data_IF_168963047411
#
_entry.id   IF_168963047411
#
_cell.length_a   1.000
_cell.length_b   1.000
_cell.length_c   1.000
_cell.angle_alpha   90.00
_cell.angle_beta   90.00
_cell.angle_gamma   90.00
#
_symmetry.space_group_name_H-M   'P 1'
#
loop_
_entity.id
_entity.type
_entity.pdbx_description
1 polymer ?
#
# COMPACT_ATOMS: atom_id res chain seq x y z
N UNK A 1 25.38 0.70 16.51
CA UNK A 1 25.11 -0.73 17.14
C UNK A 1 25.68 -1.76 16.50
N UNK A 2 27.70 -1.69 16.04
CA UNK A 2 28.36 -2.75 15.51
C UNK A 2 28.67 -3.99 15.87
N UNK A 3 28.15 -4.76 15.32
CA UNK A 3 28.98 -6.25 15.03
C UNK A 3 29.78 -6.87 14.28
N UNK A 4 30.36 -7.12 14.07
CA UNK A 4 31.59 -7.64 13.10
C UNK A 4 31.72 -9.04 13.39
N UNK A 5 31.79 -9.68 12.27
CA UNK A 5 32.09 -11.61 12.41
C UNK A 5 32.85 -12.15 13.63
N UNK A 6 32.45 -13.40 13.73
CA UNK A 6 33.31 -13.96 14.75
C UNK A 6 34.43 -15.02 14.20
N UNK A 7 35.69 -15.01 14.22
CA UNK A 7 36.36 -15.85 13.48
C UNK A 7 36.31 -17.74 14.00
N UNK A 8 36.99 -18.30 12.73
CA UNK A 8 36.75 -20.12 12.59
C UNK A 8 37.71 -20.11 13.77
N UNK A 9 38.12 -21.27 14.91
CA UNK A 9 38.77 -21.50 15.03
C UNK A 9 39.12 -23.43 15.33
N UNK A 10 39.97 -23.53 14.27
CA UNK A 10 40.48 -25.25 13.74
C UNK A 10 41.11 -25.42 15.27
N UNK A 11 40.79 -26.51 16.10
CA UNK A 11 41.43 -27.66 16.89
C UNK A 11 42.15 -28.42 16.23
N UNK A 12 43.53 -28.06 16.20
CA UNK A 12 44.47 -29.26 15.85
C UNK A 12 44.86 -29.96 16.59
N UNK A 13 44.35 -31.10 17.13
CA UNK A 13 44.91 -31.91 18.49
C UNK A 13 46.39 -32.60 17.86
N UNK A 14 47.67 -32.17 18.39
CA UNK A 14 48.81 -32.07 18.28
C UNK A 14 48.94 -33.14 19.68
N UNK A 15 48.99 -34.67 19.35
CA UNK A 15 49.57 -35.80 20.22
C UNK A 15 51.16 -35.39 20.41
N UNK A 16 51.73 -35.23 22.02
CA UNK A 16 52.74 -35.12 22.48
C UNK A 16 53.33 -36.49 22.56
N UNK A 17 54.56 -36.62 21.99
CA UNK A 17 55.65 -37.72 22.26
C UNK A 17 56.54 -37.21 23.67
N UNK A 18 56.08 -38.24 24.49
CA UNK A 18 56.83 -38.54 25.89
C UNK A 18 57.89 -39.35 25.22
N UNK A 19 59.43 -38.67 25.74
CA UNK A 19 60.30 -39.23 25.33
C UNK A 19 61.06 -39.59 27.02
N UNK A 20 60.99 -40.93 27.49
CA UNK A 20 61.48 -41.77 28.81
C UNK A 20 62.78 -42.81 28.22
N UNK A 21 64.13 -41.99 29.05
CA UNK A 21 64.75 -42.60 29.16
C UNK A 21 65.00 -44.51 29.18
N UNK A 22 65.83 -44.67 28.60
CA UNK A 22 66.04 -46.04 28.90
C UNK A 22 67.47 -46.78 28.82
N UNK A 23 67.70 -47.36 29.65
CA UNK A 23 69.62 -47.83 29.98
C UNK A 23 69.60 -48.99 29.50
N UNK A 24 70.24 -49.37 29.34
CA UNK A 24 70.82 -51.40 28.50
C UNK A 24 71.72 -51.95 29.16
N UNK A 25 71.61 -52.73 29.54
CA UNK A 25 72.20 -53.98 30.12
C UNK A 25 72.27 -55.14 29.01
N UNK A 26 72.42 -55.83 28.97
CA UNK A 26 72.88 -56.83 28.10
C UNK A 26 72.71 -58.39 28.11
N UNK A 27 72.24 -58.94 27.56
CA UNK A 27 72.38 -60.97 27.82
C UNK A 27 71.11 -61.79 28.16
N UNK A 28 70.60 -62.40 27.48
CA UNK A 28 70.80 -63.58 28.16
C UNK A 28 69.56 -64.28 26.65
N UNK A 29 70.52 -65.31 25.87
CA UNK A 29 69.41 -66.24 24.63
C UNK A 29 69.34 -67.09 25.17
N UNK A 30 68.07 -67.47 24.92
CA UNK A 30 67.07 -68.80 25.05
C UNK A 30 65.64 -68.58 24.32
N UNK A 31 65.69 -69.13 22.87
CA UNK A 31 64.90 -69.98 22.41
C UNK A 31 63.49 -69.58 22.49
N UNK A 32 62.98 -69.60 21.76
CA UNK A 32 61.62 -70.45 21.06
C UNK A 32 60.34 -69.33 21.06
N UNK A 33 59.84 -69.41 19.78
CA UNK A 33 58.79 -68.97 19.64
C UNK A 33 58.25 -67.29 19.15
N UNK A 34 58.79 -67.14 18.28
CA UNK A 34 57.73 -65.87 17.20
C UNK A 34 56.55 -66.39 17.15
N UNK A 35 55.34 -65.87 17.54
CA UNK A 35 54.38 -66.34 17.24
C UNK A 35 53.92 -66.05 15.88
N UNK A 36 53.68 -67.41 15.33
CA UNK A 36 53.64 -67.49 14.24
C UNK A 36 52.04 -66.54 13.70
N UNK A 37 52.19 -65.66 13.00
CA UNK A 37 50.90 -65.44 12.58
C UNK A 37 49.86 -65.64 11.58
N UNK A 38 49.26 -67.00 12.35
CA UNK A 38 48.50 -67.71 11.78
C UNK A 38 46.57 -66.82 11.67
N UNK A 39 47.25 -65.87 11.00
CA UNK A 39 46.08 -65.43 10.57
C UNK A 39 45.51 -66.39 9.40
N UNK A 40 44.68 -67.63 9.57
CA UNK A 40 43.98 -68.17 8.73
C UNK A 40 42.99 -67.27 7.48
N UNK A 41 43.02 -67.68 6.41
CA UNK A 41 42.17 -67.09 5.28
C UNK A 41 40.79 -67.25 5.36
N UNK A 42 40.32 -67.72 6.66
CA UNK A 42 39.07 -67.89 7.48
C UNK A 42 39.02 -66.59 8.44
N UNK A 43 40.31 -65.87 9.02
CA UNK A 43 40.04 -65.01 10.02
C UNK A 43 39.90 -63.67 8.76
N UNK A 44 40.37 -63.96 7.64
CA UNK A 44 40.97 -62.49 6.94
C UNK A 44 39.35 -62.58 6.18
N UNK A 45 38.38 -63.30 5.64
CA UNK A 45 37.82 -63.38 5.68
C UNK A 45 36.54 -62.94 6.52
N UNK A 46 36.71 -63.03 7.58
CA UNK A 46 35.82 -62.73 8.30
C UNK A 46 36.05 -60.89 8.66
N UNK A 47 36.75 -61.00 8.77
CA UNK A 47 37.46 -59.28 8.72
C UNK A 47 37.19 -58.60 7.74
N UNK A 48 36.99 -58.97 6.26
CA UNK A 48 36.55 -58.68 5.06
C UNK A 48 35.07 -58.27 5.33
N UNK A 49 34.37 -59.35 5.41
CA UNK A 49 33.09 -59.08 6.14
C UNK A 49 32.52 -58.35 6.49
N UNK A 50 33.32 -58.12 8.23
CA UNK A 50 33.09 -56.97 9.37
C UNK A 50 33.40 -55.15 8.63
N UNK A 51 34.14 -55.49 7.59
CA UNK A 51 35.11 -53.95 7.13
C UNK A 51 33.50 -53.90 5.88
N UNK A 52 33.52 -54.43 5.17
CA UNK A 52 31.91 -53.98 4.45
C UNK A 52 30.64 -53.79 4.82
N UNK A 53 30.35 -54.73 6.01
CA UNK A 53 29.19 -54.22 6.76
C UNK A 53 29.09 -53.07 7.49
N UNK A 54 30.62 -53.22 7.95
CA UNK A 54 30.65 -51.26 8.57
C UNK A 54 30.41 -50.07 7.32
N UNK A 55 31.38 -50.66 6.12
CA UNK A 55 31.27 -49.51 4.94
C UNK A 55 29.49 -49.46 4.48
N UNK A 56 28.65 -50.60 4.45
CA UNK A 56 27.95 -50.41 4.40
C UNK A 56 26.84 -49.68 5.12
N UNK A 57 26.97 -50.05 6.67
CA UNK A 57 26.32 -48.82 7.70
C UNK A 57 26.64 -47.79 7.42
N UNK A 58 27.97 -47.61 7.38
CA UNK A 58 28.61 -45.88 7.17
C UNK A 58 27.88 -44.84 6.08
N UNK A 59 27.65 -45.67 4.80
CA UNK A 59 27.45 -45.33 3.67
C UNK A 59 25.16 -45.21 4.09
N UNK A 60 25.02 -46.29 4.95
CA UNK A 60 22.96 -45.65 5.43
C UNK A 60 23.05 -44.73 5.88
N UNK A 61 24.12 -44.41 7.03
CA UNK A 61 23.66 -43.78 8.26
C UNK A 61 24.68 -42.25 7.19
N UNK A 62 25.52 -41.94 6.10
CA UNK A 62 25.59 -41.14 5.66
C UNK A 62 24.49 -40.43 4.25
N UNK A 63 23.36 -41.59 4.33
CA UNK A 63 22.49 -41.20 2.96
C UNK A 63 21.36 -40.42 4.47
N UNK A 64 20.96 -41.20 5.86
CA UNK A 64 20.03 -40.83 6.47
C UNK A 64 20.34 -39.40 6.81
N UNK A 65 21.74 -39.12 6.91
CA UNK A 65 22.31 -38.00 7.18
C UNK A 65 21.49 -36.55 6.33
N UNK A 66 21.93 -36.65 5.18
CA UNK A 66 21.75 -35.91 4.25
C UNK A 66 20.49 -36.15 4.12
N UNK A 67 19.45 -36.89 3.75
CA UNK A 67 18.10 -37.31 3.83
C UNK A 67 17.53 -35.82 4.83
N UNK A 68 18.03 -36.04 6.62
CA UNK A 68 18.28 -34.85 7.50
C UNK A 68 18.23 -33.82 6.73
N UNK A 69 19.26 -33.54 6.61
CA UNK A 69 19.61 -31.74 6.56
C UNK A 69 18.85 -31.39 5.42
N UNK A 70 18.24 -32.54 4.18
CA UNK A 70 17.74 -31.99 3.43
C UNK A 70 16.22 -31.30 3.15
N UNK A 71 15.68 -32.62 4.57
CA UNK A 71 14.44 -32.15 5.43
C UNK A 71 14.56 -30.59 6.23
N UNK A 72 15.15 -30.65 6.75
CA UNK A 72 15.85 -29.58 7.95
C UNK A 72 15.88 -28.43 6.89
N UNK A 73 16.88 -28.52 5.73
CA UNK A 73 16.84 -27.37 5.33
C UNK A 73 15.47 -26.72 4.02
N UNK A 74 14.72 -27.68 3.98
CA UNK A 74 13.40 -27.32 2.93
C UNK A 74 12.56 -26.49 4.20
N UNK A 75 12.68 -27.55 5.77
CA UNK A 75 11.87 -26.65 6.42
C UNK A 75 11.96 -25.10 6.90
N UNK A 76 13.72 -25.18 7.11
CA UNK A 76 13.84 -23.46 7.43
C UNK A 76 13.26 -22.71 6.21
N UNK A 77 13.90 -23.22 4.94
CA UNK A 77 13.24 -22.30 4.22
C UNK A 77 12.40 -21.98 3.89
N UNK A 78 11.05 -22.84 4.20
CA UNK A 78 9.69 -22.75 4.15
C UNK A 78 9.28 -21.59 5.44
N UNK A 79 10.26 -21.83 6.45
CA UNK A 79 9.45 -20.62 7.40
C UNK A 79 9.64 -19.47 6.98
N UNK A 80 11.20 -19.03 6.55
CA UNK A 80 11.70 -17.92 5.71
C UNK A 80 10.62 -17.42 4.87
N UNK A 81 10.34 -18.05 3.82
CA UNK A 81 9.05 -17.55 2.77
C UNK A 81 8.55 -17.39 3.22
N UNK A 82 7.85 -18.10 4.23
CA UNK A 82 6.30 -17.67 5.11
C UNK A 82 6.19 -16.58 5.76
N UNK A 83 7.52 -16.44 6.50
CA UNK A 83 7.60 -15.46 7.01
C UNK A 83 7.49 -14.15 6.04
N UNK A 84 8.42 -14.28 5.01
CA UNK A 84 8.72 -13.00 3.98
C UNK A 84 6.88 -12.35 3.18
N UNK A 85 6.17 -13.77 2.85
CA UNK A 85 4.80 -13.41 2.31
C UNK A 85 4.03 -13.33 3.56
N UNK A 86 4.09 -12.63 4.97
CA UNK A 86 3.31 -12.28 6.04
C UNK A 86 3.78 -11.37 7.23
N UNK A 87 4.59 -11.81 7.49
CA UNK A 87 5.11 -10.59 8.89
C UNK A 87 6.36 -9.40 8.62
N UNK A 88 6.69 -10.06 7.14
CA UNK A 88 7.65 -8.97 6.38
C UNK A 88 7.12 -8.21 5.47
N UNK A 89 5.77 -8.84 4.60
CA UNK A 89 5.74 -7.76 3.78
C UNK A 89 4.66 -6.93 5.01
N UNK A 90 3.78 -6.94 6.05
CA UNK A 90 3.26 -5.64 7.14
C UNK A 90 4.31 -4.83 7.45
N UNK A 91 5.78 -5.16 7.81
CA UNK A 91 6.82 -4.52 8.14
C UNK A 91 7.44 -3.58 6.89
N UNK A 92 7.62 -4.63 5.81
CA UNK A 92 7.66 -3.46 5.02
C UNK A 92 6.52 -2.15 4.32
N UNK A 93 5.38 -2.51 4.23
CA UNK A 93 4.08 -1.42 3.26
C UNK A 93 4.30 -0.34 4.65
N UNK A 94 4.61 -0.61 6.51
CA UNK A 94 4.68 0.14 7.46
C UNK A 94 5.71 1.18 7.18
N UNK A 95 6.97 0.56 6.77
CA UNK A 95 8.07 1.33 6.24
C UNK A 95 7.66 2.14 5.49
N UNK A 96 7.13 1.77 4.25
CA UNK A 96 6.79 3.04 2.93
C UNK A 96 5.77 4.05 3.43
N UNK A 97 4.93 3.48 4.34
CA UNK A 97 3.99 4.39 4.75
C UNK A 97 4.62 5.42 5.25
N UNK A 98 5.11 5.49 6.15
CA UNK A 98 5.87 6.34 7.27
C UNK A 98 7.04 7.04 6.00
N UNK A 99 7.58 6.29 5.48
CA UNK A 99 8.52 7.43 4.52
C UNK A 99 7.88 8.22 4.03
N UNK A 100 6.70 7.93 3.39
CA UNK A 100 5.74 8.32 2.41
C UNK A 100 4.73 9.85 3.25
N UNK A 101 4.66 9.19 4.11
CA UNK A 101 4.09 10.30 5.56
C UNK A 101 4.85 11.31 5.80
N UNK A 102 6.38 11.22 6.17
CA UNK A 102 7.54 11.49 6.29
C UNK A 102 7.84 12.87 5.09
N UNK A 103 8.02 12.67 4.11
CA UNK A 103 8.17 13.12 2.41
C UNK A 103 7.17 13.89 2.02
N UNK A 104 5.81 13.40 2.48
CA UNK A 104 4.38 14.63 2.44
C UNK A 104 4.69 15.78 3.34
N UNK A 105 5.04 15.32 4.61
CA UNK A 105 5.00 16.44 5.59
C UNK A 105 5.67 17.47 5.17
N UNK A 106 6.99 17.43 4.35
CA UNK A 106 7.76 18.38 4.19
C UNK A 106 7.18 18.54 3.47
N UNK A 107 6.86 18.14 1.80
CA UNK A 107 6.10 19.18 0.88
C UNK A 107 5.53 19.69 1.12
N UNK A 108 4.44 19.76 2.90
CA UNK A 108 3.16 20.75 2.72
C UNK A 108 3.57 21.63 3.48
N UNK A 109 5.15 21.62 4.33
CA UNK A 109 5.34 22.44 5.16
C UNK A 109 5.89 23.68 4.73
N UNK A 110 5.85 24.78 5.72
CA UNK A 110 5.71 25.88 5.60
C UNK A 110 6.59 26.70 4.82
N UNK A 111 8.21 26.29 5.22
CA UNK A 111 9.27 26.65 4.87
C UNK A 111 9.20 25.44 3.76
N UNK A 112 9.74 25.67 2.53
CA UNK A 112 10.67 24.75 1.79
C UNK A 112 11.93 24.37 1.63
N UNK A 113 12.29 23.15 2.24
CA UNK A 113 13.59 23.06 1.89
C UNK A 113 14.23 21.80 1.19
N UNK A 114 14.05 21.96 -0.11
CA UNK A 114 14.78 21.42 -1.24
C UNK A 114 15.47 19.98 -0.75
N UNK A 115 16.25 20.67 0.16
CA UNK A 115 17.75 19.38 0.33
C UNK A 115 16.95 18.39 1.15
N UNK A 116 15.80 18.46 2.07
CA UNK A 116 15.37 17.30 3.41
C UNK A 116 14.11 16.70 2.37
N UNK A 117 14.06 17.86 1.49
CA UNK A 117 12.48 16.91 0.77
C UNK A 117 13.10 16.00 -0.29
N UNK A 118 14.62 15.91 -0.90
CA UNK A 118 15.05 15.03 -2.00
C UNK A 118 15.59 13.83 -0.91
N UNK A 119 16.29 14.16 0.33
CA UNK A 119 16.73 13.03 1.11
C UNK A 119 15.51 11.99 1.39
N UNK A 120 14.28 12.91 1.96
CA UNK A 120 13.22 11.98 2.03
C UNK A 120 12.63 11.32 0.89
N UNK A 121 12.66 11.92 -0.09
CA UNK A 121 12.50 11.23 -1.25
C UNK A 121 13.33 10.17 -1.53
N UNK A 122 14.59 9.97 -1.33
CA UNK A 122 15.39 8.72 -1.41
C UNK A 122 15.23 7.72 -0.54
N UNK A 123 14.80 7.86 0.88
CA UNK A 123 14.48 7.27 1.85
C UNK A 123 13.22 6.41 1.18
N UNK A 124 11.94 7.30 0.98
CA UNK A 124 10.65 6.36 0.32
C UNK A 124 10.39 5.67 -1.12
N UNK A 125 12.10 5.75 -1.71
CA UNK A 125 12.25 4.90 -3.14
C UNK A 125 12.82 3.72 -2.49
N UNK A 126 13.46 3.56 -1.27
CA UNK A 126 14.53 3.11 -0.30
C UNK A 126 13.48 1.79 -0.08
N UNK A 127 12.63 2.47 0.38
CA UNK A 127 11.54 1.73 1.26
C UNK A 127 10.23 0.93 0.26
N UNK A 128 9.98 1.60 -0.77
CA UNK A 128 9.52 0.93 -1.92
C UNK A 128 9.86 -0.08 -2.38
N UNK A 129 11.45 0.09 -3.17
CA UNK A 129 11.99 -1.32 -3.26
C UNK A 129 12.29 -2.44 -2.42
N UNK A 130 11.99 -2.09 -1.47
CA UNK A 130 12.49 -3.00 -0.07
C UNK A 130 10.73 -3.98 -0.17
N UNK A 131 9.97 -2.90 -0.61
CA UNK A 131 8.76 -3.39 -0.76
C UNK A 131 8.65 -4.74 -1.99
N UNK A 132 9.48 -3.77 -2.75
CA UNK A 132 9.39 -5.15 -4.32
C UNK A 132 10.57 -5.88 -4.14
N UNK A 133 11.43 -6.07 -3.54
CA UNK A 133 12.48 -7.01 -2.92
C UNK A 133 11.47 -8.49 -2.29
N UNK A 134 10.93 -8.07 -1.14
CA UNK A 134 10.28 -8.42 -0.48
C UNK A 134 9.01 -9.71 -1.31
N UNK A 135 8.12 -9.08 -1.70
CA UNK A 135 7.64 -9.42 -3.02
C UNK A 135 8.19 -10.48 -3.81
N UNK A 136 9.04 -10.16 -4.14
CA UNK A 136 9.79 -11.40 -5.41
C UNK A 136 10.47 -12.24 -4.90
N UNK A 137 10.75 -12.17 -3.78
CA UNK A 137 11.17 -13.50 -2.65
C UNK A 137 9.92 -13.98 -1.90
N UNK A 138 8.95 -13.49 -2.05
CA UNK A 138 7.80 -14.42 -1.03
C UNK A 138 6.86 -14.82 -2.42
N UNK A 139 7.04 -14.90 -3.57
CA UNK A 139 6.21 -15.56 -4.59
C UNK A 139 6.80 -16.53 -4.38
N UNK A 140 8.54 -16.88 -3.86
CA UNK A 140 8.96 -18.47 -3.64
C UNK A 140 7.71 -19.25 -2.70
N UNK A 141 7.44 -18.92 -2.63
CA UNK A 141 6.37 -19.46 -1.56
C UNK A 141 5.23 -20.71 -2.20
N UNK A 142 4.59 -20.11 -3.55
CA UNK A 142 3.91 -20.80 -4.29
C UNK A 142 4.85 -21.96 -5.19
N UNK A 143 5.96 -21.22 -5.62
CA UNK A 143 6.66 -23.16 -5.46
C UNK A 143 7.25 -23.97 -4.60
N UNK A 144 7.57 -23.26 -3.16
CA UNK A 144 7.91 -24.00 -1.90
C UNK A 144 6.55 -25.09 -1.25
N UNK A 145 5.74 -24.16 -1.51
CA UNK A 145 4.35 -24.33 -0.84
C UNK A 145 2.88 -24.51 -2.05
N UNK A 146 3.20 -25.26 -2.70
CA UNK A 146 2.08 -24.95 -3.61
C UNK A 146 0.68 -24.84 -3.15
N UNK A 147 -0.35 -24.13 -3.44
CA UNK A 147 -1.59 -24.59 -3.10
C UNK A 147 -2.18 -25.55 -4.46
N UNK A 148 -2.97 -26.19 -3.63
CA UNK A 148 -3.81 -27.13 -4.51
C UNK A 148 -4.43 -26.50 -5.68
N UNK A 149 -4.39 -27.28 -6.86
CA UNK A 149 -4.63 -27.01 -8.04
C UNK A 149 -6.47 -26.68 -8.52
N UNK A 150 -6.95 -25.69 -9.24
CA UNK A 150 -8.36 -25.08 -8.64
C UNK A 150 -9.11 -26.14 -9.67
N UNK A 151 -10.23 -26.30 -9.09
CA UNK A 151 -11.46 -27.62 -9.86
C UNK A 151 -11.07 -27.83 -11.62
N UNK A 152 -10.70 -27.11 -11.78
CA UNK A 152 -10.22 -26.98 -13.59
C UNK A 152 -8.96 -27.45 -14.30
N UNK A 153 -8.09 -27.69 -12.84
CA UNK A 153 -6.69 -27.97 -13.16
C UNK A 153 -5.87 -26.78 -13.44
N UNK A 154 -6.32 -25.72 -13.38
CA UNK A 154 -5.18 -24.67 -13.47
C UNK A 154 -4.14 -24.24 -11.97
N UNK A 155 -3.39 -24.19 -11.80
CA UNK A 155 -1.98 -23.76 -10.86
C UNK A 155 -2.72 -22.22 -9.97
N UNK A 156 -2.40 -22.62 -8.93
CA UNK A 156 -3.49 -20.99 -8.34
C UNK A 156 -2.22 -20.56 -7.79
N UNK A 157 -2.03 -19.16 -7.64
CA UNK A 157 -1.12 -18.30 -7.11
C UNK A 157 -1.49 -17.64 -5.51
N UNK A 158 -1.09 -17.57 -5.09
CA UNK A 158 -1.23 -16.26 -3.71
C UNK A 158 -1.04 -15.09 -4.22
N UNK A 159 -2.03 -14.30 -3.68
CA UNK A 159 -2.01 -12.91 -3.49
C UNK A 159 -0.84 -12.00 -2.49
N UNK A 160 -0.21 -11.44 -3.50
CA UNK A 160 1.08 -10.93 -2.44
C UNK A 160 0.45 -9.33 -1.82
N UNK A 161 1.04 -9.56 -0.74
CA UNK A 161 0.44 -8.81 0.86
C UNK A 161 1.38 -7.08 0.46
N UNK A 162 2.45 -7.64 -0.51
CA UNK A 162 3.30 -5.86 -0.53
C UNK A 162 3.67 -6.20 -2.01
N UNK A 163 4.37 -4.61 -2.67
CA UNK A 163 4.96 -4.94 -3.75
C UNK A 163 5.44 -3.63 -4.01
N UNK A 164 6.45 -3.28 -5.14
CA UNK A 164 6.67 -1.93 -5.55
C UNK A 164 5.64 -1.22 -6.24
N UNK A 165 5.32 -0.14 -5.87
CA UNK A 165 4.42 0.74 -6.29
C UNK A 165 4.48 2.32 -6.98
N UNK A 166 5.87 2.67 -6.58
CA UNK A 166 6.47 3.42 -7.37
C UNK A 166 7.31 3.64 -8.18
N UNK A 167 7.29 2.67 -8.82
CA UNK A 167 9.08 2.31 -10.11
C UNK A 167 9.45 3.50 -10.57
N UNK A 168 8.45 4.18 -11.44
CA UNK A 168 8.45 5.23 -12.54
C UNK A 168 8.17 6.59 -12.05
N UNK A 169 8.04 6.60 -10.06
CA UNK A 169 8.20 7.75 -9.94
C UNK A 169 9.56 8.39 -9.37
N UNK A 170 9.96 9.27 -10.10
CA UNK A 170 11.53 10.37 -10.29
C UNK A 170 10.93 11.75 -9.73
N UNK A 171 12.36 11.63 -8.79
CA UNK A 171 12.55 13.29 -8.34
C UNK A 171 11.85 14.48 -8.93
N UNK A 172 12.33 14.81 -10.10
CA UNK A 172 11.89 15.67 -10.86
C UNK A 172 10.08 15.84 -11.07
N UNK A 173 9.69 15.04 -11.80
CA UNK A 173 8.04 14.28 -11.52
C UNK A 173 7.76 14.96 -9.88
N UNK A 174 8.21 14.13 -8.95
CA UNK A 174 7.48 14.57 -7.88
C UNK A 174 7.42 15.93 -7.28
N UNK A 175 9.08 16.72 -7.79
CA UNK A 175 9.33 18.04 -7.53
C UNK A 175 8.31 19.05 -8.21
N UNK A 176 8.08 19.03 -9.55
CA UNK A 176 7.20 19.27 -10.12
C UNK A 176 5.65 19.11 -9.64
N UNK A 177 5.00 18.15 -9.17
CA UNK A 177 3.79 18.34 -8.67
C UNK A 177 3.62 18.82 -7.19
N UNK A 178 4.86 18.41 -6.28
CA UNK A 178 4.98 19.52 -5.22
C UNK A 178 5.07 21.21 -5.32
N UNK A 179 5.77 21.67 -5.96
CA UNK A 179 5.88 22.62 -6.75
C UNK A 179 4.35 23.49 -7.27
N UNK A 180 3.44 22.55 -7.98
CA UNK A 180 2.51 23.01 -8.61
C UNK A 180 1.16 22.79 -7.50
N UNK A 181 1.48 22.03 -6.61
CA UNK A 181 0.51 22.12 -5.56
C UNK A 181 0.31 23.00 -4.59
N UNK A 182 1.63 23.29 -4.57
CA UNK A 182 1.95 24.69 -3.38
C UNK A 182 1.54 25.80 -4.00
N UNK A 183 1.74 25.97 -5.63
CA UNK A 183 1.54 27.37 -5.91
C UNK A 183 0.08 27.56 -6.23
N UNK A 184 -0.88 26.38 -6.66
CA UNK A 184 -1.93 26.05 -6.13
C UNK A 184 -3.11 26.58 -4.74
N UNK A 185 -2.10 25.97 -4.05
CA UNK A 185 -3.13 26.23 -2.69
C UNK A 185 -2.92 27.68 -2.46
N UNK A 186 -1.61 28.26 -2.55
CA UNK A 186 -1.74 29.93 -2.33
C UNK A 186 -2.36 30.94 -3.02
N UNK A 187 -2.41 30.14 -4.59
CA UNK A 187 -3.46 30.93 -5.40
C UNK A 187 -5.23 30.72 -4.76
N UNK A 188 -5.78 29.58 -4.14
CA UNK A 188 -7.01 29.69 -3.80
C UNK A 188 -6.98 30.40 -2.51
N UNK A 189 -5.96 29.89 -1.56
CA UNK A 189 -5.34 30.67 -0.22
C UNK A 189 -5.76 32.82 -0.51
N UNK A 190 -5.01 33.30 -1.87
CA UNK A 190 -5.68 34.34 -2.18
C UNK A 190 -6.60 34.70 -2.48
N UNK A 191 -7.35 34.23 -3.52
CA UNK A 191 -8.45 33.86 -4.14
C UNK A 191 -10.25 34.25 -3.18
N UNK A 192 -9.69 33.18 -1.76
CA UNK A 192 -10.41 33.36 -0.61
C UNK A 192 -10.86 34.74 -0.30
N UNK A 193 -9.29 35.37 -0.16
CA UNK A 193 -9.19 36.05 0.61
C UNK A 193 -9.78 37.50 0.23
N UNK A 194 -9.54 37.46 -1.19
CA UNK A 194 -10.30 38.74 -2.18
C UNK A 194 -11.72 38.05 -1.90
N UNK A 195 -12.20 37.44 -2.32
CA UNK A 195 -13.46 36.78 -1.77
C UNK A 195 -14.31 37.22 -1.07
N UNK A 196 -13.73 37.10 0.53
CA UNK A 196 -13.66 37.84 1.60
C UNK A 196 -14.41 39.42 1.67
N UNK A 197 -13.28 39.82 1.43
CA UNK A 197 -12.70 41.31 1.35
C UNK A 197 -13.75 41.68 0.47
N UNK A 198 -14.50 41.42 -0.82
CA UNK A 198 -15.14 41.98 -1.74
C UNK A 198 -16.37 41.47 -1.13
N UNK A 199 -17.33 40.49 -0.49
CA UNK A 199 -18.47 40.22 0.08
C UNK A 199 -18.48 41.08 0.85
N UNK A 200 -17.41 41.87 2.05
CA UNK A 200 -17.32 42.76 2.84
C UNK A 200 -17.70 44.04 2.55
N UNK A 201 -16.82 44.41 1.33
CA UNK A 201 -16.92 45.98 1.02
C UNK A 201 -18.58 45.83 0.29
N UNK A 202 -19.49 44.52 -0.43
CA UNK A 202 -20.28 44.82 -1.11
C UNK A 202 -21.71 44.96 0.49
N UNK A 203 -21.89 44.02 1.46
CA UNK A 203 -22.57 44.40 2.41
C UNK A 203 -22.15 45.81 3.28
N UNK A 204 -20.90 46.24 3.58
CA UNK A 204 -20.90 47.53 3.81
C UNK A 204 -21.59 48.71 2.79
N UNK A 205 -21.16 48.64 1.13
CA UNK A 205 -21.92 49.65 0.71
C UNK A 205 -23.30 49.09 0.65
N UNK A 206 -24.42 47.93 1.02
CA UNK A 206 -25.65 47.80 0.64
C UNK A 206 -26.00 48.34 2.05
N UNK A 207 -25.46 48.23 3.13
CA UNK A 207 -25.71 48.58 4.67
C UNK A 207 -25.70 50.16 4.74
N UNK A 208 -24.81 50.57 3.70
CA UNK A 208 -24.74 52.70 3.65
C UNK A 208 -25.65 53.12 2.66
N UNK A 209 -25.76 52.53 1.60
CA UNK A 209 -26.98 52.70 0.82
C UNK A 209 -28.86 52.11 1.90
N UNK A 210 -28.87 51.39 2.06
CA UNK A 210 -29.74 51.02 3.04
C UNK A 210 -30.19 52.50 4.30
N UNK A 211 -28.81 52.84 4.66
CA UNK A 211 -28.70 53.55 5.92
C UNK A 211 -29.43 55.07 5.53
N UNK A 212 -28.56 55.32 3.51
CA UNK A 212 -29.09 56.60 3.12
C UNK A 212 -30.25 56.63 2.97
N UNK A 213 -31.08 55.37 2.22
CA UNK A 213 -32.26 55.43 1.91
C UNK A 213 -33.52 55.99 3.02
N UNK A 214 -32.41 54.98 3.88
CA UNK A 214 -33.93 55.41 5.28
C UNK A 214 -33.51 56.87 5.98
N UNK A 215 -32.89 57.43 5.77
CA UNK A 215 -32.73 59.02 5.97
C UNK A 215 -33.11 59.92 4.92
N UNK A 216 -33.41 59.40 3.75
CA UNK A 216 -33.92 60.17 2.91
C UNK A 216 -35.71 59.96 3.39
N UNK A 217 -35.83 59.16 3.93
CA UNK A 217 -37.59 58.71 4.32
C UNK A 217 -38.23 60.62 5.34
N UNK A 218 -37.68 61.25 5.23
CA UNK A 218 -38.34 62.60 5.13
C UNK A 218 -39.20 62.90 3.85
N UNK A 219 -40.29 61.74 3.55
CA UNK A 219 -41.16 62.29 2.43
C UNK A 219 -42.28 61.02 2.58
N UNK A 220 -43.89 61.87 2.40
CA UNK A 220 -45.00 61.21 1.97
C UNK A 220 -44.74 59.96 1.28
N UNK A 221 -45.44 58.76 1.66
CA UNK A 221 -45.67 57.52 0.77
C UNK A 221 -46.20 57.73 -0.53
N UNK A 222 -45.47 57.33 -1.38
CA UNK A 222 -45.73 57.22 -2.45
C UNK A 222 -46.64 56.49 -2.59
N UNK A 223 -47.94 56.43 -2.83
CA UNK A 223 -48.88 54.95 -2.66
C UNK A 223 -48.76 54.63 -4.17
N UNK A 224 -47.81 53.84 -4.63
CA UNK A 224 -47.49 53.12 -5.45
C UNK A 224 -48.23 51.74 -5.27
N UNK A 225 -49.57 51.57 -6.09
CA UNK A 225 -50.13 50.52 -5.93
C UNK A 225 -49.40 48.51 -5.55
N UNK A 226 -48.94 48.20 -4.58
CA UNK A 226 -48.27 47.40 -4.78
C UNK A 226 -48.86 46.43 -6.14
N UNK A 227 -48.12 45.68 -6.77
CA UNK A 227 -48.22 45.11 -7.58
C UNK A 227 -49.44 43.66 -6.36
N UNK A 228 -50.02 43.15 -7.18
CA UNK A 228 -50.79 41.94 -6.42
C UNK A 228 -49.82 41.02 -5.80
N UNK A 229 -49.98 40.10 -5.17
CA UNK A 229 -48.70 38.99 -4.69
C UNK A 229 -49.10 37.84 -5.81
N UNK A 230 -48.42 37.35 -5.89
CA UNK A 230 -48.23 36.39 -6.98
C UNK A 230 -49.55 35.26 -6.57
N UNK A 231 -49.86 35.21 -5.71
CA UNK A 231 -50.34 34.07 -4.84
C UNK A 231 -51.89 34.84 -5.94
N UNK A 232 -52.30 35.68 -5.68
CA UNK A 232 -53.39 36.49 -6.38
C UNK A 232 -53.61 36.43 -7.63
N UNK A 233 -52.11 36.76 -8.36
CA UNK A 233 -52.03 36.50 -9.65
C UNK A 233 -52.38 35.20 -10.16
N UNK A 234 -51.89 34.04 -9.96
CA UNK A 234 -51.86 32.90 -10.12
C UNK A 234 -53.28 31.92 -9.87
N UNK A 235 -53.88 32.57 -8.53
CA UNK A 235 -55.78 32.32 -8.46
C UNK A 235 -56.59 32.91 -9.32
N UNK A 236 -56.61 34.45 -9.47
CA UNK A 236 -57.02 34.40 -10.91
C UNK A 236 -56.73 33.98 -12.19
N UNK A 237 -55.87 33.52 -12.02
CA UNK A 237 -55.23 32.93 -13.92
C UNK A 237 -55.97 31.69 -13.72
N UNK A 238 -56.00 30.93 -12.58
CA UNK A 238 -56.71 29.61 -12.44
C UNK A 238 -58.52 29.94 -12.57
N UNK A 239 -59.05 30.55 -12.17
CA UNK A 239 -60.35 30.91 -11.70
C UNK A 239 -60.53 31.42 -13.42
N UNK A 240 -60.16 32.04 -14.54
CA UNK A 240 -60.46 32.95 -15.66
C UNK A 240 -60.33 31.25 -16.63
N UNK A 241 -59.56 30.09 -16.83
CA UNK A 241 -59.72 28.75 -17.20
C UNK A 241 -61.16 28.45 -17.29
N UNK A 242 -61.66 28.18 -18.02
CA UNK A 242 -62.94 27.21 -18.42
C UNK A 242 -62.89 25.96 -19.39
N UNK A 243 -62.66 24.62 -18.20
CA UNK A 243 -62.28 23.24 -18.97
C UNK A 243 -62.72 22.92 -20.01
N UNK A 244 -63.96 24.07 -20.25
CA UNK A 244 -65.30 23.50 -21.20
C UNK A 244 -64.55 23.61 -23.03
N UNK A 245 -63.68 25.07 -22.63
CA UNK A 245 -63.22 25.36 -23.72
C UNK A 245 -61.86 25.06 -23.87
N UNK A 246 -61.38 23.80 -23.69
CA UNK A 246 -60.13 22.68 -24.12
C UNK A 246 -60.96 21.89 -25.21
N UNK A 247 -59.98 21.69 -26.40
CA UNK A 247 -59.92 20.73 -27.80
C UNK A 247 -59.92 19.60 -27.23
N UNK A 248 -60.74 18.62 -27.77
CA UNK A 248 -60.69 17.32 -27.12
C UNK A 248 -59.24 16.78 -28.05
N UNK A 249 -59.69 17.12 -28.54
CA UNK A 249 -58.18 16.57 -29.66
C UNK A 249 -56.73 16.48 -29.23
N UNK A 250 -56.39 18.46 -28.44
CA UNK A 250 -55.20 18.70 -27.92
C UNK A 250 -55.27 18.19 -26.37
N UNK A 251 -56.26 17.69 -26.14
CA UNK A 251 -56.00 17.16 -24.66
C UNK A 251 -55.42 15.48 -25.16
N UNK A 252 -56.74 14.83 -25.68
CA UNK A 252 -55.78 13.52 -26.21
C UNK A 252 -53.96 13.43 -26.43
N UNK A 253 -53.52 14.49 -27.44
CA UNK A 253 -52.59 14.50 -27.92
C UNK A 253 -51.58 15.06 -26.77
N UNK A 254 -51.76 15.63 -26.15
CA UNK A 254 -50.55 15.96 -24.97
C UNK A 254 -50.86 16.02 -23.88
N UNK A 255 -52.32 15.40 -23.54
CA UNK A 255 -52.47 15.11 -21.72
C UNK A 255 -53.29 16.38 -21.32
N UNK A 256 -54.53 15.87 -20.70
CA UNK A 256 -55.32 17.25 -19.63
C UNK A 256 -54.24 17.83 -18.97
N UNK A 257 -53.40 17.77 -18.18
CA UNK A 257 -52.71 18.52 -17.51
C UNK A 257 -51.78 19.42 -18.14
N UNK A 258 -50.80 19.41 -19.31
CA UNK A 258 -50.26 19.98 -20.00
C UNK A 258 -51.05 21.20 -20.66
N UNK A 259 -52.07 20.57 -21.57
CA UNK A 259 -53.14 21.68 -21.88
C UNK A 259 -53.94 23.12 -21.03
N UNK A 260 -54.02 22.18 -19.23
CA UNK A 260 -54.22 23.00 -18.45
C UNK A 260 -53.11 24.09 -17.89
N UNK A 261 -51.88 23.27 -17.88
CA UNK A 261 -50.38 24.06 -17.46
C UNK A 261 -50.42 25.69 -18.83
N UNK A 262 -50.38 25.17 -20.17
CA UNK A 262 -50.28 25.76 -21.16
C UNK A 262 -50.83 26.98 -20.79
N UNK A 263 -52.57 26.90 -20.64
CA UNK A 263 -53.21 28.34 -20.54
C UNK A 263 -53.06 28.94 -19.46
N UNK A 264 -52.72 28.04 -18.26
CA UNK A 264 -51.88 29.18 -16.86
C UNK A 264 -51.27 30.11 -17.05
N UNK A 265 -50.17 28.94 -17.94
CA UNK A 265 -49.43 30.29 -17.84
C UNK A 265 -49.84 31.57 -18.93
N UNK A 266 -50.17 31.44 -20.28
CA UNK A 266 -51.17 32.16 -21.32
C UNK A 266 -51.93 33.05 -20.12
N UNK A 267 -52.65 32.66 -19.32
CA UNK A 267 -53.31 34.07 -18.72
C UNK A 267 -52.38 34.59 -17.69
N UNK A 268 -51.52 34.32 -16.91
CA UNK A 268 -50.97 34.76 -15.85
C UNK A 268 -49.93 36.14 -16.89
N UNK A 269 -49.34 35.35 -18.44
CA UNK A 269 -48.67 36.55 -19.19
C UNK A 269 -49.42 37.79 -19.67
N UNK A 270 -51.13 37.41 -19.90
CA UNK A 270 -52.03 38.82 -20.08
C UNK A 270 -52.37 39.61 -18.03
N UNK A 271 -51.95 38.71 -17.58
CA UNK A 271 -52.14 39.56 -15.79
C UNK A 271 -51.07 40.09 -15.82
N UNK A 272 -49.66 39.98 -16.30
CA UNK A 272 -48.37 40.34 -16.33
C UNK A 272 -48.56 42.02 -16.91
N UNK A 273 -48.95 41.23 -18.60
CA UNK A 273 -49.06 42.90 -19.18
C UNK A 273 -49.46 43.73 -18.75
N UNK A 274 -50.92 43.41 -18.07
CA UNK A 274 -52.27 44.45 -17.71
C UNK A 274 -51.28 44.91 -16.72
N UNK A 275 -50.82 44.70 -15.62
CA UNK A 275 -49.87 45.44 -14.49
C UNK A 275 -48.76 46.26 -14.45
N UNK A 276 -48.53 46.12 -15.92
CA UNK A 276 -46.87 47.06 -15.91
C UNK A 276 -47.55 48.39 -16.99
#
# INVERSE_FOLDING_TARGET
>A
MTHAPNAITETTDQLAIGHDEYDPEPESAADDQGPELTTTVEMISDALAQAEAEVDRLRDKKAAIREAEGAASRQVRLGIVRQAANSWAIDCNRARSRAQEHLENLAIATRFDVAKLAAAFGEFKLADARCGANALYARNLDRTDPLPDSPIGAPRERSLRTGQQYADLTWSRYLDQVINDRARAERDRCFNLLQSFAHEQTENAAATARAAALALDDYESLDVPQPPAIAELHQSAVAAINEHDFDPEQMKAAGVISVRRAAQNAELEKLIDAGN
#
